data_IF_268235412167
#
_entry.id   IF_268235412167
#
_cell.length_a   1.000
_cell.length_b   1.000
_cell.length_c   1.000
_cell.angle_alpha   90.00
_cell.angle_beta   90.00
_cell.angle_gamma   90.00
#
_symmetry.space_group_name_H-M   'P 1'
#
loop_
_entity.id
_entity.type
_entity.pdbx_description
1 polymer ?
#
# COMPACT_ATOMS: atom_id res chain seq x y z
N UNK A 1 -16.30 -23.32 20.32
CA UNK A 1 -14.43 -23.32 20.39
C UNK A 1 -13.79 -22.30 20.76
N UNK A 2 -13.22 -21.94 21.80
CA UNK A 2 -12.70 -20.97 22.06
C UNK A 2 -11.25 -20.41 21.27
N UNK A 3 -11.02 -19.24 20.12
CA UNK A 3 -9.99 -19.03 19.41
C UNK A 3 -8.89 -18.48 20.35
N UNK A 4 -7.61 -18.58 20.67
CA UNK A 4 -6.94 -17.96 21.38
C UNK A 4 -5.74 -17.30 19.68
N UNK A 5 -6.17 -16.14 20.10
CA UNK A 5 -5.82 -15.21 19.34
C UNK A 5 -4.40 -14.02 19.88
N UNK A 6 -3.23 -14.28 19.80
CA UNK A 6 -1.91 -13.29 19.97
C UNK A 6 -2.35 -11.85 19.55
N UNK A 7 -1.85 -11.27 19.92
CA UNK A 7 -1.08 -9.97 19.64
C UNK A 7 -0.24 -9.62 19.90
N UNK A 8 0.55 -9.90 18.89
CA UNK A 8 2.04 -9.29 18.25
C UNK A 8 2.32 -8.35 17.76
N UNK A 9 2.18 -7.30 18.40
CA UNK A 9 3.00 -5.67 18.16
C UNK A 9 3.55 -5.04 18.88
N UNK A 10 3.74 -3.77 18.97
CA UNK A 10 4.76 -2.46 20.22
C UNK A 10 3.58 -2.42 21.37
N UNK A 11 4.06 -2.83 22.32
CA UNK A 11 2.67 -2.88 23.75
C UNK A 11 2.10 -1.69 23.59
N UNK A 12 2.77 -0.45 23.00
CA UNK A 12 2.01 0.83 23.21
C UNK A 12 1.06 0.67 22.37
N UNK A 13 1.08 -0.06 21.36
CA UNK A 13 -0.39 -0.36 20.29
C UNK A 13 -1.57 -0.69 20.38
N UNK A 14 -1.39 -1.48 21.83
CA UNK A 14 -2.21 -2.03 22.75
C UNK A 14 -3.81 -1.84 22.86
N UNK A 15 -3.59 -0.53 23.73
CA UNK A 15 -4.84 0.15 23.97
C UNK A 15 -5.59 0.79 22.86
N UNK A 16 -5.03 0.91 21.52
CA UNK A 16 -5.92 1.29 20.66
C UNK A 16 -6.03 0.37 20.06
N UNK A 17 -6.15 -0.82 20.19
CA UNK A 17 -6.34 -2.21 19.12
C UNK A 17 -7.25 -3.18 20.06
N UNK A 18 -6.98 -3.06 20.85
CA UNK A 18 -8.12 -4.07 21.73
C UNK A 18 -9.32 -3.76 21.71
N UNK A 19 -9.87 -2.93 21.97
CA UNK A 19 -11.50 -2.87 21.92
C UNK A 19 -12.09 -2.61 20.58
N UNK A 20 -11.65 -2.55 19.59
CA UNK A 20 -11.69 -2.59 18.24
C UNK A 20 -11.89 -3.73 17.73
N UNK A 21 -10.46 -4.63 17.72
CA UNK A 21 -10.36 -6.49 17.53
C UNK A 21 -11.92 -7.08 18.09
N UNK A 22 -11.93 -6.99 19.75
CA UNK A 22 -12.89 -7.04 20.17
C UNK A 22 -14.06 -7.24 19.90
N UNK A 23 -14.61 -6.13 19.31
CA UNK A 23 -15.75 -5.99 18.71
C UNK A 23 -16.23 -6.03 17.37
N UNK A 24 -15.05 -6.72 16.93
CA UNK A 24 -15.14 -7.12 15.15
C UNK A 24 -15.00 -8.48 15.70
N UNK A 25 -14.63 -9.52 16.89
CA UNK A 25 -14.95 -10.74 16.78
C UNK A 25 -16.04 -11.02 17.44
N UNK A 26 -16.59 -9.92 18.15
CA UNK A 26 -17.92 -10.28 18.63
C UNK A 26 -18.64 -10.10 17.57
N UNK A 27 -18.80 -9.19 16.75
CA UNK A 27 -19.49 -8.93 15.57
C UNK A 27 -19.62 -10.06 14.45
N UNK A 28 -18.43 -11.07 14.28
CA UNK A 28 -18.00 -11.84 13.54
C UNK A 28 -19.11 -13.07 14.27
N UNK A 29 -19.33 -13.38 15.87
CA UNK A 29 -19.75 -14.16 16.06
C UNK A 29 -18.94 -15.26 16.28
N UNK A 30 -17.61 -14.73 16.95
CA UNK A 30 -16.58 -15.96 17.15
C UNK A 30 -16.02 -15.40 18.86
N UNK A 31 -16.11 -16.58 19.42
CA UNK A 31 -15.42 -16.68 20.69
C UNK A 31 -14.13 -16.60 20.84
N UNK A 32 -13.77 -15.95 21.24
CA UNK A 32 -12.01 -15.57 21.03
C UNK A 32 -11.40 -14.95 22.23
N UNK A 33 -10.24 -15.57 22.83
CA UNK A 33 -9.28 -15.23 24.06
C UNK A 33 -8.06 -14.21 23.38
N UNK A 34 -8.32 -13.07 23.17
CA UNK A 34 -7.52 -12.07 22.28
C UNK A 34 -6.21 -11.56 23.64
N UNK A 35 -4.98 -11.84 23.51
CA UNK A 35 -4.06 -11.56 24.52
C UNK A 35 -3.03 -11.11 23.95
N UNK A 36 -1.73 -10.89 24.50
CA UNK A 36 -0.61 -10.47 24.19
C UNK A 36 0.48 -11.09 25.26
N UNK A 37 0.13 -12.16 25.87
CA UNK A 37 0.28 -13.33 26.61
C UNK A 37 -0.04 -14.49 26.39
N UNK A 38 0.17 -15.22 25.29
CA UNK A 38 -0.45 -16.58 25.21
C UNK A 38 0.67 -17.46 24.58
N UNK A 39 0.57 -18.97 25.48
CA UNK A 39 1.92 -19.71 25.10
C UNK A 39 1.61 -19.93 23.46
N UNK A 40 2.84 -20.35 22.89
CA UNK A 40 3.27 -20.29 21.48
C UNK A 40 2.40 -21.57 20.73
N UNK A 41 2.59 -22.95 21.39
CA UNK A 41 1.77 -23.82 21.07
C UNK A 41 0.01 -23.64 21.40
N UNK A 42 -0.54 -22.79 21.73
CA UNK A 42 -1.51 -22.49 22.12
C UNK A 42 -2.25 -21.93 21.07
N UNK A 43 -1.67 -20.74 20.11
CA UNK A 43 -1.78 -19.75 19.83
C UNK A 43 -2.77 -20.47 18.49
N UNK A 44 -3.73 -19.58 18.02
CA UNK A 44 -4.80 -20.59 16.94
C UNK A 44 -4.45 -19.38 15.23
N UNK A 45 -4.20 -17.87 16.08
CA UNK A 45 -3.83 -16.95 15.04
C UNK A 45 -2.79 -15.51 15.51
N UNK A 46 -2.44 -14.99 14.83
CA UNK A 46 -1.62 -14.08 15.34
C UNK A 46 -1.89 -12.66 14.81
N UNK A 47 -2.20 -11.62 15.37
CA UNK A 47 -2.43 -10.15 14.86
C UNK A 47 -1.48 -9.42 15.31
N UNK A 48 -0.56 -9.50 13.96
CA UNK A 48 0.95 -9.17 13.69
C UNK A 48 1.13 -7.93 13.22
N UNK A 49 2.36 -7.13 13.62
CA UNK A 49 2.72 -6.16 13.39
C UNK A 49 4.75 -6.41 13.16
N UNK A 50 5.19 -5.89 12.10
CA UNK A 50 6.42 -6.35 11.40
C UNK A 50 7.46 -5.94 12.54
N UNK A 51 7.35 -4.71 13.34
CA UNK A 51 7.60 -4.07 14.34
C UNK A 51 7.92 -4.58 15.85
N UNK A 52 7.10 -5.63 15.46
CA UNK A 52 7.21 -6.44 17.38
C UNK A 52 8.60 -6.92 17.55
N UNK A 53 8.29 -7.90 19.20
CA UNK A 53 9.46 -8.50 19.36
C UNK A 53 9.41 -10.16 18.40
N UNK A 54 8.33 -10.27 18.56
CA UNK A 54 7.90 -11.87 17.54
C UNK A 54 8.19 -11.56 16.25
N UNK A 55 9.88 -12.21 15.93
CA UNK A 55 10.40 -12.95 14.65
C UNK A 55 10.63 -13.81 14.27
N UNK A 56 10.23 -14.88 15.49
CA UNK A 56 10.38 -16.76 14.98
C UNK A 56 9.13 -17.16 15.05
N UNK A 57 8.65 -17.62 13.88
CA UNK A 57 7.00 -18.29 14.00
C UNK A 57 7.12 -19.68 14.21
N UNK A 58 8.06 -20.40 14.63
CA UNK A 58 9.07 -21.68 14.77
C UNK A 58 8.02 -22.09 15.91
N UNK A 59 7.90 -21.43 17.31
CA UNK A 59 7.33 -22.13 18.53
C UNK A 59 5.82 -22.13 17.95
N UNK A 60 5.31 -21.59 17.15
CA UNK A 60 3.49 -21.47 16.89
C UNK A 60 3.00 -22.24 16.09
N UNK A 61 3.00 -23.70 16.36
CA UNK A 61 2.97 -24.95 15.46
C UNK A 61 1.57 -25.22 15.44
N UNK A 62 0.57 -24.37 16.33
CA UNK A 62 -0.94 -24.82 15.98
C UNK A 62 -1.51 -23.41 15.04
N UNK A 63 -0.71 -22.39 14.73
CA UNK A 63 -1.27 -21.42 14.38
C UNK A 63 -1.84 -21.68 13.19
N UNK A 64 -2.65 -20.87 12.44
CA UNK A 64 -3.59 -20.99 11.51
C UNK A 64 -2.69 -20.29 10.49
N UNK A 65 -2.94 -19.01 10.70
CA UNK A 65 -2.66 -17.60 9.88
C UNK A 65 -1.86 -16.52 10.79
N UNK A 66 -0.77 -16.03 10.37
CA UNK A 66 -0.60 -14.66 10.29
C UNK A 66 -1.72 -13.43 9.49
N UNK A 67 -2.12 -12.65 10.36
CA UNK A 67 -2.86 -11.12 10.07
C UNK A 67 -1.79 -9.92 10.22
N UNK A 68 -1.17 -9.68 9.29
CA UNK A 68 -0.82 -8.21 9.29
C UNK A 68 -1.49 -7.11 9.71
N UNK A 69 -1.04 -6.21 10.29
CA UNK A 69 -2.04 -5.01 11.01
C UNK A 69 -1.23 -3.78 10.16
N UNK A 70 -0.16 -4.47 8.86
CA UNK A 70 0.27 -3.42 8.23
C UNK A 70 0.35 -3.88 6.69
N UNK A 71 0.05 -3.01 5.65
CA UNK A 71 -0.63 -3.30 4.43
C UNK A 71 0.84 -3.23 3.95
N UNK A 72 2.10 -3.15 4.24
CA UNK A 72 3.27 -3.63 3.57
C UNK A 72 3.68 -4.57 4.28
N UNK A 73 4.55 -5.58 3.38
CA UNK A 73 4.92 -6.92 3.96
C UNK A 73 6.36 -7.06 3.53
N UNK A 74 6.97 -6.03 3.58
CA UNK A 74 8.59 -6.15 3.00
C UNK A 74 9.92 -6.59 3.92
N UNK A 75 9.25 -6.65 5.24
CA UNK A 75 9.85 -6.89 6.95
C UNK A 75 9.27 -8.25 6.99
N UNK A 76 8.32 -8.53 6.87
CA UNK A 76 8.07 -10.10 6.66
C UNK A 76 8.06 -10.95 5.34
N UNK A 77 7.96 -10.69 4.50
CA UNK A 77 8.05 -11.78 3.27
C UNK A 77 9.63 -11.79 3.22
N UNK A 78 9.69 -13.75 3.28
CA UNK A 78 11.42 -13.55 2.80
C UNK A 78 11.70 -14.20 4.56
N UNK A 79 10.77 -14.05 5.37
CA UNK A 79 10.70 -14.44 7.44
C UNK A 79 10.93 -16.13 6.89
N UNK A 80 12.13 -16.92 7.15
CA UNK A 80 12.03 -18.32 6.62
C UNK A 80 11.50 -19.52 7.99
N UNK A 81 10.97 -18.98 9.03
CA UNK A 81 10.49 -19.05 10.04
C UNK A 81 8.90 -19.15 9.26
N UNK A 82 8.64 -18.02 9.04
CA UNK A 82 7.06 -17.87 8.62
C UNK A 82 5.98 -19.27 7.34
N UNK A 83 6.09 -20.53 8.12
CA UNK A 83 5.62 -21.38 6.69
C UNK A 83 3.95 -21.06 6.71
N UNK A 84 3.14 -20.54 7.64
CA UNK A 84 1.68 -20.39 7.82
C UNK A 84 1.53 -18.90 6.77
N UNK A 85 0.11 -19.37 6.25
CA UNK A 85 -0.26 -18.13 5.43
C UNK A 85 -0.59 -16.70 6.21
N UNK A 86 0.59 -15.48 5.39
CA UNK A 86 0.29 -14.54 5.60
C UNK A 86 -1.18 -13.31 4.89
N UNK A 87 -2.14 -12.80 5.52
CA UNK A 87 -2.65 -12.13 5.36
C UNK A 87 -2.26 -10.73 5.53
N UNK A 88 -2.45 -10.02 4.45
CA UNK A 88 -1.93 -8.21 4.82
C UNK A 88 -3.44 -7.41 5.16
N UNK A 89 -3.16 -6.08 5.87
CA UNK A 89 -4.12 -5.79 5.64
C UNK A 89 -4.36 -4.69 4.23
N UNK A 90 -5.67 -4.89 4.01
CA UNK A 90 -6.34 -3.83 2.97
C UNK A 90 -7.78 -2.74 3.60
N UNK A 91 -7.50 -1.93 3.90
CA UNK A 91 -8.43 -0.81 4.46
C UNK A 91 -9.30 -0.23 3.78
N UNK A 92 -10.03 0.37 3.34
CA UNK A 92 -11.18 1.39 2.76
C UNK A 92 -10.28 2.80 3.29
N UNK A 93 -10.00 2.71 4.99
CA UNK A 93 -9.33 4.31 4.91
C UNK A 93 -8.21 4.45 4.48
N UNK A 94 -7.42 3.57 4.65
CA UNK A 94 -5.64 3.47 3.40
C UNK A 94 -5.94 3.66 2.43
N UNK A 95 -6.79 3.14 1.52
CA UNK A 95 -6.60 2.96 0.56
C UNK A 95 -7.54 4.78 0.27
N UNK A 96 -8.13 5.58 0.66
CA UNK A 96 -8.76 6.84 0.65
C UNK A 96 -7.79 7.96 0.68
N UNK A 97 -6.97 7.76 2.11
CA UNK A 97 -6.09 8.53 2.14
C UNK A 97 -4.88 8.39 1.42
N UNK A 98 -4.48 7.32 0.78
CA UNK A 98 -3.68 7.37 -0.23
C UNK A 98 -3.65 7.78 -1.65
N UNK A 99 -5.41 7.58 -2.18
CA UNK A 99 -6.07 8.25 -2.97
C UNK A 99 -5.85 9.59 -3.17
N UNK A 100 -6.01 10.47 -2.03
CA UNK A 100 -5.75 11.75 -1.72
C UNK A 100 -4.45 12.46 -1.54
N UNK A 101 -3.50 11.58 -1.21
CA UNK A 101 -2.02 12.21 -0.96
C UNK A 101 -1.57 11.96 -2.31
N UNK A 102 -1.56 10.77 -3.37
CA UNK A 102 -1.04 11.06 -4.27
C UNK A 102 -1.51 11.48 -5.46
N UNK A 103 -2.94 12.02 -5.08
CA UNK A 103 -3.78 13.07 -6.26
C UNK A 103 -3.34 14.24 -6.23
N UNK A 104 -3.37 14.82 -4.44
CA UNK A 104 -2.32 15.95 -4.20
C UNK A 104 -1.15 16.59 -4.32
N UNK A 105 -0.04 14.94 -5.06
CA UNK A 105 1.22 15.39 -4.90
C UNK A 105 1.20 15.62 -6.83
N UNK A 106 0.03 15.09 -7.78
CA UNK A 106 0.20 15.19 -8.97
C UNK A 106 -0.18 15.88 -9.45
N UNK A 107 -1.52 16.64 -8.64
CA UNK A 107 -1.95 17.94 -8.89
C UNK A 107 -0.60 19.44 -8.65
N UNK A 108 0.12 18.97 -7.49
CA UNK A 108 0.83 20.03 -7.16
C UNK A 108 2.48 19.92 -8.26
N UNK A 109 2.53 18.53 -8.53
CA UNK A 109 3.40 18.56 -10.01
C UNK A 109 3.15 19.28 -10.86
N UNK A 110 1.66 18.73 -11.33
CA UNK A 110 0.86 19.53 -12.64
C UNK A 110 0.81 20.76 -13.10
N UNK A 111 0.14 21.56 -11.54
CA UNK A 111 0.03 23.08 -11.25
C UNK A 111 0.91 24.09 -11.20
N UNK A 112 2.23 23.09 -11.55
CA UNK A 112 3.72 23.59 -10.99
C UNK A 112 3.37 24.80 -9.49
N UNK A 113 2.94 24.06 -8.99
CA UNK A 113 2.46 25.13 -7.07
C UNK A 113 3.43 25.57 -6.72
N UNK A 114 4.73 24.41 -6.77
CA UNK A 114 6.01 24.96 -5.66
C UNK A 114 6.71 26.42 -5.98
N UNK A 115 6.77 26.66 -7.40
CA UNK A 115 6.66 28.05 -8.04
C UNK A 115 6.48 29.24 -7.10
N UNK A 116 5.16 28.79 -6.85
CA UNK A 116 4.40 30.19 -6.23
C UNK A 116 4.09 29.61 -4.59
N UNK A 117 4.52 28.77 -4.02
CA UNK A 117 4.26 28.37 -2.71
C UNK A 117 5.87 28.60 -2.23
N UNK A 118 7.00 28.70 -2.73
CA UNK A 118 8.32 28.64 -2.12
C UNK A 118 9.10 30.60 -2.61
N UNK A 119 7.65 30.98 -3.06
CA UNK A 119 8.32 33.05 -3.25
C UNK A 119 7.95 33.26 -2.35
N UNK A 120 8.82 34.12 -1.84
CA UNK A 120 9.05 35.35 -0.90
C UNK A 120 8.46 37.00 -1.65
N UNK A 121 8.83 36.76 -3.02
CA UNK A 121 8.66 38.02 -3.59
C UNK A 121 7.23 39.19 -3.74
N UNK A 122 6.52 38.62 -3.32
CA UNK A 122 5.07 38.79 -3.63
C UNK A 122 4.88 39.20 -5.07
N UNK A 123 5.49 38.97 -5.89
CA UNK A 123 5.53 39.42 -7.80
C UNK A 123 4.28 38.39 -7.94
N UNK A 124 3.03 39.13 -8.89
CA UNK A 124 2.31 38.15 -9.54
C UNK A 124 2.82 37.75 -10.67
N UNK A 125 3.47 36.20 -11.37
CA UNK A 125 4.00 35.90 -12.38
C UNK A 125 2.82 35.06 -13.16
N UNK A 126 1.74 35.31 -14.30
CA UNK A 126 0.62 35.24 -14.70
C UNK A 126 2.05 33.91 -15.63
N UNK A 127 1.46 32.26 -15.70
CA UNK A 127 1.98 30.85 -15.79
C UNK A 127 0.80 30.42 -16.69
N UNK A 128 1.49 30.04 -18.11
CA UNK A 128 0.53 28.88 -18.34
C UNK A 128 1.10 27.23 -18.28
N UNK A 129 -0.19 26.41 -17.85
CA UNK A 129 0.19 25.39 -17.46
C UNK A 129 -0.20 24.09 -18.34
N UNK A 130 -0.28 23.25 -18.30
CA UNK A 130 -1.21 22.12 -19.59
C UNK A 130 -2.57 22.21 -18.70
N UNK A 131 -3.27 21.66 -19.65
CA UNK A 131 -4.66 20.97 -18.69
C UNK A 131 -4.20 19.53 -18.68
N UNK A 132 -4.93 18.92 -17.67
CA UNK A 132 -4.78 17.30 -17.58
C UNK A 132 -4.91 16.73 -18.50
N UNK A 133 -5.43 16.80 -19.44
CA UNK A 133 -5.85 15.61 -20.97
C UNK A 133 -4.56 16.16 -21.64
N UNK A 134 -3.22 17.01 -21.59
CA UNK A 134 -2.81 17.11 -22.03
C UNK A 134 -1.38 16.53 -21.52
N UNK A 135 -1.36 16.01 -20.18
CA UNK A 135 -0.28 15.25 -19.03
C UNK A 135 -0.81 14.14 -19.34
N UNK A 136 0.55 13.46 -19.15
CA UNK A 136 0.46 12.14 -19.50
C UNK A 136 1.41 11.62 -18.32
N UNK A 137 0.73 10.80 -17.10
CA UNK A 137 0.55 10.35 -16.14
C UNK A 137 0.78 8.86 -15.97
N UNK A 138 1.74 8.16 -15.28
CA UNK A 138 2.05 6.71 -15.01
C UNK A 138 1.94 6.11 -14.14
N UNK A 139 1.03 5.39 -13.64
CA UNK A 139 1.04 4.37 -12.37
C UNK A 139 1.46 3.20 -12.21
N UNK A 140 2.65 3.15 -11.27
CA UNK A 140 3.61 1.67 -11.35
C UNK A 140 3.22 1.12 -9.84
N UNK A 141 2.39 0.04 -10.36
CA UNK A 141 1.64 -1.16 -9.78
C UNK A 141 -0.21 -0.64 -9.91
N UNK A 142 -1.06 -1.27 -10.42
CA UNK A 142 -2.20 -1.42 -10.43
C UNK A 142 -3.01 -2.14 -9.23
N UNK A 143 -2.12 -2.47 -8.23
CA UNK A 143 -3.38 -2.99 -6.77
C UNK A 143 -4.00 -2.20 -6.21
N UNK A 144 -4.69 -3.08 -5.48
CA UNK A 144 -5.49 -1.82 -4.78
C UNK A 144 -6.08 -0.46 -4.29
N UNK A 145 -4.37 0.22 -4.12
CA UNK A 145 -3.95 1.33 -3.96
C UNK A 145 -3.78 2.34 -5.43
N UNK A 146 -2.94 1.88 -6.19
CA UNK A 146 -2.82 2.17 -7.27
C UNK A 146 -4.24 2.30 -8.64
N UNK A 147 -4.90 1.59 -8.63
CA UNK A 147 -5.99 1.29 -9.70
C UNK A 147 -6.77 2.17 -9.22
N UNK A 148 -7.40 2.12 -7.68
CA UNK A 148 -8.09 3.68 -7.48
C UNK A 148 -7.70 4.90 -7.53
N UNK A 149 -6.28 4.85 -7.22
CA UNK A 149 -5.76 6.16 -7.65
C UNK A 149 -5.23 6.30 -9.26
N UNK A 150 -5.45 5.54 -10.39
CA UNK A 150 -5.64 6.03 -11.17
C UNK A 150 -7.05 6.20 -12.24
N UNK A 151 -7.96 5.33 -11.18
CA UNK A 151 -9.34 5.73 -11.86
C UNK A 151 -9.67 7.38 -11.16
N UNK A 152 -9.37 7.58 -10.17
CA UNK A 152 -9.30 9.25 -9.92
C UNK A 152 -8.64 10.20 -10.63
N UNK A 153 -7.64 9.88 -11.40
CA UNK A 153 -6.60 10.55 -12.08
C UNK A 153 -7.47 10.65 -13.49
N UNK A 154 -8.10 9.67 -14.29
CA UNK A 154 -8.91 9.53 -14.86
C UNK A 154 -9.77 10.38 -15.28
N UNK A 155 -10.80 10.54 -14.05
CA UNK A 155 -12.02 11.35 -13.85
C UNK A 155 -11.46 12.79 -13.34
N UNK A 156 -9.84 13.28 -13.33
CA UNK A 156 -9.42 14.53 -13.40
C UNK A 156 -9.23 14.89 -14.84
N UNK A 157 -9.44 13.93 -15.64
CA UNK A 157 -8.93 13.96 -17.51
C UNK A 157 -7.70 13.68 -17.66
N UNK A 158 -6.48 13.42 -16.86
CA UNK A 158 -5.10 12.99 -17.37
C UNK A 158 -5.42 11.72 -18.19
N UNK A 159 -4.39 11.93 -18.78
CA UNK A 159 -3.95 10.59 -20.19
C UNK A 159 -3.21 9.77 -19.02
N UNK A 160 -3.71 8.41 -18.76
CA UNK A 160 -2.99 7.81 -17.16
C UNK A 160 -2.95 6.16 -18.33
N UNK A 161 -1.46 5.91 -18.35
CA UNK A 161 -1.12 4.72 -18.53
C UNK A 161 -1.07 3.83 -17.00
N UNK A 162 -1.19 2.84 -17.15
CA UNK A 162 -1.02 2.03 -16.12
C UNK A 162 0.16 0.77 -16.00
N UNK A 163 0.82 0.37 -15.04
CA UNK A 163 1.58 -0.66 -15.57
C UNK A 163 1.52 -1.54 -14.33
N UNK A 164 1.32 -3.10 -14.59
CA UNK A 164 1.75 -4.05 -13.38
C UNK A 164 2.00 -5.02 -13.73
N UNK A 165 3.01 -6.00 -12.91
CA UNK A 165 3.65 -7.31 -13.57
C UNK A 165 2.97 -8.16 -14.17
N UNK A 166 1.69 -8.50 -14.15
CA UNK A 166 0.50 -9.22 -14.77
C UNK A 166 -0.38 -8.63 -15.55
N UNK A 167 -1.14 -9.04 -16.55
CA UNK A 167 -2.12 -8.47 -16.69
C UNK A 167 -3.59 -7.87 -15.73
N UNK A 168 -3.92 -6.51 -16.24
CA UNK A 168 -5.25 -5.74 -14.91
C UNK A 168 -6.09 -5.31 -16.55
N UNK A 169 -6.96 -4.90 -15.78
CA UNK A 169 -7.76 -3.98 -15.93
C UNK A 169 -8.48 -2.68 -15.74
N UNK A 170 -8.30 -1.53 -15.54
CA UNK A 170 -8.47 -0.73 -14.85
C UNK A 170 -9.64 0.36 -16.11
N UNK A 171 -10.55 1.19 -15.36
CA UNK A 171 -11.45 1.94 -16.45
C UNK A 171 -10.75 3.43 -16.40
N UNK A 172 -10.46 3.24 -18.24
CA UNK A 172 -10.10 4.11 -18.38
C UNK A 172 -8.57 4.58 -18.49
N UNK A 173 -7.81 3.47 -17.94
CA UNK A 173 -6.52 3.51 -17.84
C UNK A 173 -5.88 2.45 -19.08
N UNK A 174 -5.13 3.34 -19.64
CA UNK A 174 -3.78 2.72 -20.59
C UNK A 174 -3.33 1.43 -19.95
N UNK A 175 -3.46 -0.39 -19.55
CA UNK A 175 -2.99 -1.04 -18.75
C UNK A 175 -2.05 -2.17 -19.70
N UNK A 176 -0.72 -1.58 -19.38
CA UNK A 176 0.20 -2.46 -19.49
C UNK A 176 1.32 -3.24 -18.43
N UNK A 177 2.15 -4.20 -19.22
CA UNK A 177 2.41 -5.23 -18.25
C UNK A 177 3.75 -6.12 -18.30
N UNK A 178 4.53 -6.81 -17.67
CA UNK A 178 5.73 -7.04 -18.05
C UNK A 178 6.78 -6.13 -18.18
N UNK A 179 7.90 -6.69 -18.63
CA UNK A 179 9.56 -6.27 -18.79
C UNK A 179 8.82 -4.95 -20.12
N UNK A 180 8.82 -5.24 -21.10
CA UNK A 180 8.84 -4.40 -22.27
C UNK A 180 7.50 -2.88 -22.05
N UNK A 181 6.36 -3.49 -21.60
CA UNK A 181 5.85 -2.73 -21.04
C UNK A 181 5.52 -2.09 -19.59
N UNK A 182 6.81 -2.13 -19.24
CA UNK A 182 7.48 -1.23 -17.94
C UNK A 182 8.52 -0.03 -18.50
N UNK A 183 8.91 -0.38 -19.79
CA UNK A 183 9.23 0.47 -20.69
C UNK A 183 8.90 1.29 -21.19
N UNK A 184 7.55 0.56 -22.37
CA UNK A 184 6.63 1.70 -23.09
C UNK A 184 6.57 2.45 -21.69
N UNK A 185 5.23 1.79 -20.53
CA UNK A 185 5.03 3.41 -19.78
C UNK A 185 6.09 4.31 -19.35
N UNK A 186 7.10 4.00 -18.86
CA UNK A 186 8.01 4.83 -18.39
C UNK A 186 8.82 6.10 -19.56
N UNK A 187 8.40 5.37 -21.22
CA UNK A 187 8.77 6.33 -21.86
C UNK A 187 7.87 7.27 -21.78
N UNK A 188 6.73 7.52 -21.73
CA UNK A 188 5.64 8.17 -21.76
C UNK A 188 4.75 9.34 -20.80
N UNK A 189 6.12 9.10 -19.98
CA UNK A 189 5.81 9.74 -18.87
C UNK A 189 6.29 10.74 -18.33
N UNK A 190 5.24 11.64 -18.17
CA UNK A 190 5.80 13.44 -17.59
C UNK A 190 5.96 13.00 -16.00
N UNK A 191 4.68 12.80 -15.52
CA UNK A 191 4.94 12.09 -14.04
C UNK A 191 4.76 10.83 -13.42
N UNK A 192 5.44 10.34 -12.95
CA UNK A 192 5.25 8.83 -12.46
C UNK A 192 5.42 8.37 -11.33
N UNK A 193 4.72 7.52 -11.09
CA UNK A 193 3.56 7.44 -9.30
C UNK A 193 4.25 6.51 -8.78
N UNK A 194 5.15 5.65 -8.11
CA UNK A 194 5.25 4.41 -8.28
C UNK A 194 4.81 3.85 -6.59
N UNK A 195 3.66 2.85 -6.53
CA UNK A 195 2.99 2.28 -5.78
C UNK A 195 3.47 0.73 -5.79
N UNK A 196 4.06 0.35 -5.91
CA UNK A 196 4.92 -1.22 -5.58
C UNK A 196 4.69 -1.32 -4.25
N UNK A 197 4.86 -2.86 -3.92
CA UNK A 197 6.10 -2.90 -2.65
C UNK A 197 7.13 -3.15 -2.41
N UNK A 198 7.83 -2.53 -1.66
CA UNK A 198 9.87 -3.14 -1.55
C UNK A 198 9.77 -4.22 -1.41
N UNK A 199 9.93 -5.55 -2.22
CA UNK A 199 10.47 -6.42 -2.31
C UNK A 199 11.45 -6.94 -3.48
N UNK A 200 12.34 -8.00 -2.97
CA UNK A 200 13.55 -8.39 -4.27
C UNK A 200 13.18 -7.74 -5.36
N UNK A 201 11.74 -8.73 -6.25
CA UNK A 201 11.30 -8.60 -7.44
C UNK A 201 10.91 -7.07 -7.42
N UNK A 202 10.75 -5.90 -7.10
CA UNK A 202 10.11 -4.78 -7.40
C UNK A 202 11.62 -3.65 -6.87
N UNK A 203 12.35 -3.87 -6.27
CA UNK A 203 13.87 -3.14 -6.10
C UNK A 203 14.26 -2.93 -7.04
N UNK A 204 15.07 -1.50 -7.09
CA UNK A 204 15.18 -1.26 -8.15
C UNK A 204 14.36 -0.92 -9.73
N UNK A 205 13.29 -0.84 -9.32
CA UNK A 205 12.48 -0.93 -10.44
C UNK A 205 12.24 0.45 -11.26
N UNK A 206 13.00 1.63 -10.59
CA UNK A 206 13.30 3.20 -11.39
C UNK A 206 14.83 3.09 -10.65
N UNK A 207 15.19 3.15 -12.26
CA UNK A 207 17.09 3.07 -12.07
C UNK A 207 17.88 4.28 -12.92
N UNK A 208 18.94 4.23 -12.89
CA UNK A 208 19.40 5.77 -13.71
C UNK A 208 19.03 4.71 -15.60
N UNK A 209 19.01 3.53 -15.62
CA UNK A 209 18.78 2.82 -16.84
C UNK A 209 17.31 3.05 -16.93
N UNK A 210 16.57 3.39 -16.38
CA UNK A 210 15.03 2.76 -16.86
C UNK A 210 14.29 4.72 -16.22
N UNK A 211 14.44 5.91 -15.82
CA UNK A 211 14.81 6.98 -16.57
C UNK A 211 15.60 7.82 -17.20
#
# INVERSE_FOLDING_TARGET
MTLNILFAAQPARWPGYEAPLRSAFEAAGLDVHLSMDIPAAEVDYIVYAPNSDLQDFTPYTRAKAVLNLWAGVEAIVGNETLTIPLARMVDPGLTKGMVEWVTGHVLRYHLDMDTDILRSDAQWLPREVPLAQERSVVMLGLGALGAATAEVLVQLGFNVTGWSRSPKAVAGVDCLHGPEGLEEALSRAEIAMLLLPDTPATTNTLNADTL
#
